data_IF_875520347177
#
_entry.id   IF_875520347177
#
_cell.length_a   1.000
_cell.length_b   1.000
_cell.length_c   1.000
_cell.angle_alpha   90.00
_cell.angle_beta   90.00
_cell.angle_gamma   90.00
#
_symmetry.space_group_name_H-M   'P 1'
#
loop_
_entity.id
_entity.type
_entity.pdbx_description
1 polymer ?
#
# COMPACT_ATOMS: atom_id res chain seq x y z
N UNK A 1 14.55 -24.23 -16.92
CA UNK A 1 13.68 -25.47 -18.15
C UNK A 1 12.26 -25.86 -18.25
N UNK A 2 11.92 -26.44 -19.33
CA UNK A 2 10.71 -27.39 -19.61
C UNK A 2 10.23 -28.63 -19.21
N UNK A 3 9.50 -28.73 -18.41
CA UNK A 3 8.74 -30.16 -17.88
C UNK A 3 8.54 -31.13 -19.58
N UNK A 4 9.62 -32.60 -19.55
CA UNK A 4 9.30 -33.36 -20.25
C UNK A 4 7.47 -34.16 -20.36
N UNK A 5 6.89 -34.03 -19.06
CA UNK A 5 5.41 -34.42 -19.33
C UNK A 5 4.27 -33.72 -19.65
N UNK A 6 4.97 -32.25 -19.60
CA UNK A 6 3.57 -31.31 -19.53
C UNK A 6 4.25 -30.02 -20.71
N UNK A 7 3.89 -29.47 -21.54
CA UNK A 7 4.80 -27.77 -21.89
C UNK A 7 4.90 -26.91 -20.57
N UNK A 8 5.06 -26.99 -19.63
CA UNK A 8 5.04 -25.94 -18.57
C UNK A 8 6.57 -25.79 -18.42
N UNK A 9 7.10 -24.22 -17.78
CA UNK A 9 8.29 -23.94 -17.48
C UNK A 9 8.33 -24.41 -16.16
N UNK A 10 9.62 -25.24 -15.80
CA UNK A 10 10.09 -25.57 -14.41
C UNK A 10 10.85 -24.58 -13.64
N UNK A 11 10.93 -24.48 -12.58
CA UNK A 11 11.74 -23.14 -12.36
C UNK A 11 11.96 -23.90 -10.79
N UNK A 12 13.15 -23.69 -10.06
CA UNK A 12 13.87 -24.09 -9.16
C UNK A 12 14.53 -22.50 -8.34
N UNK A 13 13.86 -22.28 -7.37
CA UNK A 13 14.67 -20.91 -6.83
C UNK A 13 15.66 -21.70 -6.48
N UNK A 14 16.64 -20.18 -6.22
CA UNK A 14 18.57 -21.49 -5.89
C UNK A 14 18.50 -20.26 -4.78
N UNK A 15 17.51 -18.98 -4.34
CA UNK A 15 18.03 -17.96 -3.68
C UNK A 15 16.25 -17.45 -3.23
N UNK A 16 15.99 -16.49 -2.44
CA UNK A 16 15.03 -15.83 -2.21
C UNK A 16 15.42 -14.69 -1.24
N UNK A 17 14.97 -13.42 -1.60
CA UNK A 17 15.49 -12.22 -1.26
C UNK A 17 13.31 -11.21 -0.68
N UNK A 18 13.67 -11.03 0.20
CA UNK A 18 12.50 -10.42 1.03
C UNK A 18 12.77 -8.70 0.97
N UNK A 19 11.52 -7.92 0.68
CA UNK A 19 11.78 -6.26 0.91
C UNK A 19 10.00 -5.95 0.82
N UNK A 20 9.94 -4.90 1.79
CA UNK A 20 8.69 -4.17 1.94
C UNK A 20 8.31 -3.88 0.53
N UNK A 21 7.08 -3.54 0.46
CA UNK A 21 6.37 -3.04 -1.15
C UNK A 21 5.45 -2.02 -0.43
N UNK A 22 4.71 -1.46 -1.45
CA UNK A 22 3.57 -0.77 -1.15
C UNK A 22 3.68 0.37 -0.49
N UNK A 23 2.73 0.71 0.29
CA UNK A 23 2.92 2.11 1.01
C UNK A 23 4.17 1.71 2.29
N UNK A 24 4.58 0.47 2.69
CA UNK A 24 5.73 0.41 3.33
C UNK A 24 6.96 0.66 3.05
N UNK A 25 7.29 0.60 1.92
CA UNK A 25 8.47 1.11 0.95
C UNK A 25 8.37 2.78 0.96
N UNK A 26 6.81 3.46 0.80
CA UNK A 26 7.13 5.34 0.43
C UNK A 26 7.10 5.61 2.57
N UNK A 27 6.95 4.86 3.26
CA UNK A 27 6.99 5.16 4.61
C UNK A 27 8.36 4.89 5.01
N UNK A 28 9.52 3.97 4.63
CA UNK A 28 10.58 3.60 4.95
C UNK A 28 11.76 4.43 4.24
N UNK A 29 10.94 5.51 3.19
CA UNK A 29 11.92 6.06 2.09
C UNK A 29 11.76 7.41 2.83
N UNK A 30 10.76 7.48 3.30
CA UNK A 30 10.65 9.08 4.21
C UNK A 30 10.63 9.36 5.71
N UNK A 31 11.03 8.23 6.07
CA UNK A 31 11.63 8.40 7.52
C UNK A 31 13.33 8.29 7.34
N UNK A 32 13.94 7.46 6.44
CA UNK A 32 15.53 7.46 6.19
C UNK A 32 15.27 8.78 5.32
N UNK A 33 14.82 10.12 4.85
CA UNK A 33 15.00 11.37 4.38
C UNK A 33 14.90 11.94 5.65
N UNK A 34 14.54 11.60 6.98
CA UNK A 34 14.88 12.07 8.22
C UNK A 34 13.32 12.13 9.37
N UNK A 35 12.10 11.89 8.27
CA UNK A 35 11.14 12.54 8.54
C UNK A 35 10.64 11.82 9.79
N UNK A 36 9.87 12.02 10.91
CA UNK A 36 8.97 11.44 11.95
C UNK A 36 7.76 10.41 11.14
N UNK A 37 7.61 9.53 10.79
CA UNK A 37 6.65 8.83 10.02
C UNK A 37 5.68 7.45 10.86
N UNK A 38 4.52 7.88 11.19
CA UNK A 38 3.84 6.85 11.68
C UNK A 38 2.66 6.24 9.76
N UNK A 39 2.83 4.94 10.03
CA UNK A 39 2.34 4.41 8.98
C UNK A 39 1.31 3.49 10.02
N UNK A 40 0.01 4.37 9.15
CA UNK A 40 -1.76 3.18 9.31
C UNK A 40 -1.82 2.24 8.46
N UNK A 41 -2.53 0.86 8.65
CA UNK A 41 -2.59 0.17 7.45
C UNK A 41 -3.41 -1.52 8.33
N UNK A 42 -3.35 -1.89 7.26
CA UNK A 42 -4.32 -3.20 7.74
C UNK A 42 -3.24 -4.95 7.17
N UNK A 43 -2.76 -5.43 7.76
CA UNK A 43 -2.09 -6.96 7.57
C UNK A 43 -2.78 -7.80 7.11
N UNK A 44 -2.77 -9.09 6.61
CA UNK A 44 -3.41 -10.64 7.33
C UNK A 44 -2.90 -11.03 8.45
N UNK A 45 -3.36 -12.18 9.53
CA UNK A 45 -2.72 -12.50 10.21
C UNK A 45 -1.51 -14.16 9.67
N UNK A 46 -0.73 -13.21 9.01
CA UNK A 46 0.27 -14.34 8.16
C UNK A 46 2.07 -13.51 8.50
N UNK A 47 2.87 -15.04 8.15
CA UNK A 47 4.19 -14.40 8.36
C UNK A 47 4.64 -13.44 7.44
N UNK A 48 4.32 -13.01 6.56
CA UNK A 48 4.19 -11.46 5.31
C UNK A 48 3.59 -10.81 5.72
N UNK A 49 2.73 -10.71 6.49
CA UNK A 49 2.71 -9.25 7.43
C UNK A 49 3.41 -9.34 8.60
N UNK A 50 3.73 -9.98 9.20
CA UNK A 50 4.62 -9.91 10.60
C UNK A 50 5.99 -9.45 9.73
N UNK A 51 6.44 -9.80 9.02
CA UNK A 51 7.61 -9.78 8.71
C UNK A 51 7.70 -8.27 7.53
N UNK A 52 6.60 -7.76 6.97
CA UNK A 52 6.17 -6.45 6.45
C UNK A 52 6.42 -5.22 7.59
N UNK A 53 5.70 -5.96 8.48
CA UNK A 53 5.56 -4.67 9.84
C UNK A 53 7.26 -4.82 11.09
N UNK A 54 7.75 -5.82 11.09
CA UNK A 54 8.94 -5.77 11.53
C UNK A 54 9.85 -5.54 10.74
N UNK A 55 10.20 -5.46 9.78
CA UNK A 55 10.87 -4.46 8.67
C UNK A 55 10.40 -3.01 8.35
N UNK A 56 9.74 -2.46 9.04
CA UNK A 56 9.22 -1.32 8.46
C UNK A 56 9.66 -0.52 10.45
N UNK A 57 9.78 -1.45 11.48
CA UNK A 57 9.89 -0.89 12.29
C UNK A 57 11.84 -0.88 12.51
N UNK A 58 11.71 -1.89 11.85
CA UNK A 58 13.32 -1.48 11.86
C UNK A 58 14.20 -0.74 11.11
N UNK A 59 13.20 0.12 9.90
CA UNK A 59 13.82 1.07 9.28
C UNK A 59 13.34 2.45 9.68
N UNK A 60 12.71 2.47 10.94
CA UNK A 60 12.48 3.78 11.86
C UNK A 60 10.96 3.96 11.94
N UNK A 61 9.97 3.45 11.33
CA UNK A 61 8.74 3.83 11.14
C UNK A 61 8.36 3.47 11.86
N UNK A 62 7.24 4.49 12.97
CA UNK A 62 5.81 3.88 13.84
C UNK A 62 4.91 3.09 13.02
N UNK A 63 4.60 2.03 13.30
CA UNK A 63 3.88 1.03 13.05
C UNK A 63 2.15 0.87 13.51
N UNK A 64 1.31 1.57 13.21
CA UNK A 64 -0.59 1.44 13.78
C UNK A 64 -0.87 0.47 12.48
N UNK A 65 -0.88 -1.14 12.89
CA UNK A 65 -1.14 -2.05 11.97
C UNK A 65 -2.39 -3.28 12.20
N UNK A 66 -3.42 -3.06 11.81
CA UNK A 66 -4.44 -3.86 12.49
C UNK A 66 -4.73 -5.40 11.66
N UNK A 67 -4.73 -6.34 12.55
CA UNK A 67 -5.10 -7.68 11.76
C UNK A 67 -6.49 -7.79 11.19
N UNK A 68 -6.50 -7.93 9.63
CA UNK A 68 -7.46 -8.38 9.08
C UNK A 68 -7.74 -9.92 8.64
N UNK A 69 -8.38 -10.33 9.86
CA UNK A 69 -8.39 -11.86 9.48
C UNK A 69 -9.38 -12.04 7.99
N UNK A 70 -10.10 -11.50 7.13
CA UNK A 70 -10.54 -11.30 6.05
C UNK A 70 -9.77 -11.63 4.75
N UNK A 71 -8.59 -11.00 4.87
CA UNK A 71 -7.62 -11.36 3.68
C UNK A 71 -6.23 -11.68 4.24
N UNK A 72 -5.46 -12.24 3.48
CA UNK A 72 -4.24 -12.41 3.47
C UNK A 72 -3.09 -10.82 3.07
N UNK A 73 -2.31 -10.93 3.76
CA UNK A 73 -1.17 -9.73 3.10
C UNK A 73 -0.75 -9.82 2.21
N UNK A 74 -0.75 -8.58 1.47
CA UNK A 74 -0.30 -8.63 0.19
C UNK A 74 0.99 -9.38 -0.45
N UNK A 75 1.11 -10.09 -1.01
CA UNK A 75 2.43 -10.50 -1.80
C UNK A 75 2.80 -10.72 -3.06
N UNK A 76 3.89 -10.31 -3.43
CA UNK A 76 4.20 -10.12 -4.61
C UNK A 76 5.55 -10.63 -5.06
N UNK A 77 5.34 -11.96 -5.01
CA UNK A 77 6.20 -12.70 -5.84
C UNK A 77 6.79 -12.62 -7.23
N UNK A 78 8.05 -12.63 -7.66
CA UNK A 78 8.66 -12.40 -9.18
C UNK A 78 9.97 -13.71 -8.75
N UNK A 79 9.77 -14.30 -10.20
CA UNK A 79 10.95 -15.37 -10.34
C UNK A 79 11.82 -14.07 -11.30
N UNK A 80 12.98 -14.54 -11.30
CA UNK A 80 13.82 -14.06 -12.18
C UNK A 80 14.85 -14.57 -12.48
N UNK A 81 15.49 -14.44 -13.79
CA UNK A 81 16.64 -14.95 -14.35
C UNK A 81 17.26 -13.95 -14.34
N UNK A 82 18.74 -13.96 -13.68
CA UNK A 82 19.47 -12.12 -14.00
C UNK A 82 18.43 -11.55 -13.72
N UNK A 83 18.70 -10.15 -14.70
CA UNK A 83 17.87 -9.48 -15.07
C UNK A 83 16.40 -9.09 -15.54
N UNK A 84 15.89 -9.92 -15.98
CA UNK A 84 14.82 -10.55 -16.15
C UNK A 84 13.34 -11.18 -15.14
N UNK A 85 12.65 -10.75 -15.81
CA UNK A 85 11.12 -11.91 -14.62
C UNK A 85 10.42 -12.48 -15.76
N UNK A 86 10.93 -13.72 -15.49
CA UNK A 86 10.46 -15.39 -15.85
C UNK A 86 8.31 -14.95 -15.68
N UNK A 87 8.14 -14.78 -14.24
CA UNK A 87 7.01 -14.96 -13.81
C UNK A 87 7.01 -14.30 -12.93
N UNK A 88 5.61 -13.52 -12.44
CA UNK A 88 5.27 -12.68 -11.13
C UNK A 88 3.58 -13.71 -11.06
N UNK A 89 3.58 -13.99 -9.81
CA UNK A 89 2.67 -14.84 -8.54
C UNK A 89 2.11 -13.58 -7.54
N UNK A 90 1.02 -13.56 -7.35
CA UNK A 90 0.49 -12.09 -6.44
C UNK A 90 -0.32 -12.96 -5.94
N UNK A 91 -0.07 -12.75 -4.16
CA UNK A 91 -1.66 -12.96 -3.39
C UNK A 91 -1.72 -12.04 -3.09
N UNK A 92 -3.08 -11.41 -3.04
CA UNK A 92 -3.92 -10.60 -2.59
C UNK A 92 -5.91 -10.46 -2.59
N UNK A 93 -6.17 -9.67 -1.80
CA UNK A 93 -7.71 -9.27 -1.76
C UNK A 93 -8.10 -8.21 -2.35
N UNK A 94 -9.11 -7.79 -2.82
CA UNK A 94 -9.49 -6.50 -3.50
C UNK A 94 -10.97 -5.54 -2.56
N UNK A 95 -11.32 -6.75 -1.68
CA UNK A 95 -12.40 -6.00 -0.76
C UNK A 95 -12.39 -4.57 0.30
N UNK A 96 -13.41 -4.35 0.44
CA UNK A 96 -12.73 -2.95 1.25
C UNK A 96 -12.96 -3.46 2.70
N UNK A 97 -11.36 -2.62 3.20
CA UNK A 97 -11.65 -3.42 4.85
C UNK A 97 -12.85 -2.88 5.38
N UNK A 98 -13.03 -4.08 6.50
CA UNK A 98 -14.48 -3.59 7.11
C UNK A 98 -14.49 -1.85 7.70
N UNK A 99 -15.91 -1.69 8.45
CA UNK A 99 -16.31 -0.62 8.67
C UNK A 99 -15.64 -0.15 10.39
N UNK A 100 -15.75 -1.22 10.81
CA UNK A 100 -14.96 -1.64 12.42
C UNK A 100 -13.81 -1.21 11.85
N UNK A 101 -13.13 -1.84 11.01
CA UNK A 101 -11.53 -1.45 11.09
C UNK A 101 -11.11 0.08 10.71
N UNK A 102 -12.01 0.35 9.57
CA UNK A 102 -12.01 1.82 9.24
C UNK A 102 -12.30 2.84 10.44
N UNK A 103 -13.06 2.67 11.81
CA UNK A 103 -13.33 3.64 12.80
C UNK A 103 -12.34 3.48 13.28
N UNK A 104 -11.58 2.05 13.71
CA UNK A 104 -10.44 1.72 14.53
C UNK A 104 -9.69 2.89 14.07
N UNK A 105 -8.86 2.74 12.83
CA UNK A 105 -7.76 3.90 11.93
C UNK A 105 -8.50 5.70 12.26
N UNK A 106 -10.02 5.54 12.02
CA UNK A 106 -10.11 7.15 12.11
C UNK A 106 -9.82 7.39 13.74
N UNK A 107 -10.17 6.62 14.68
CA UNK A 107 -9.61 7.12 15.94
C UNK A 107 -8.36 7.40 16.17
N UNK A 108 -7.57 6.47 15.82
CA UNK A 108 -6.04 6.21 16.18
C UNK A 108 -6.05 7.97 14.99
N UNK A 109 -5.92 7.99 13.62
CA UNK A 109 -5.38 8.96 13.16
C UNK A 109 -5.99 10.62 13.64
N UNK A 110 -7.26 10.74 14.35
CA UNK A 110 -7.45 11.71 14.88
C UNK A 110 -6.55 12.73 15.56
N UNK A 111 -6.43 11.68 16.68
CA UNK A 111 -5.13 12.22 17.44
C UNK A 111 -3.82 12.62 17.07
N UNK A 112 -3.38 11.53 16.44
CA UNK A 112 -1.89 11.75 15.35
C UNK A 112 -1.97 13.01 14.26
N UNK A 113 -2.86 13.52 13.72
CA UNK A 113 -3.22 14.71 12.52
C UNK A 113 -3.26 15.67 13.12
N UNK A 114 -3.56 15.80 15.05
CA UNK A 114 -2.74 17.24 15.28
C UNK A 114 -1.44 17.92 15.58
N UNK A 115 -0.76 16.64 15.23
CA UNK A 115 0.96 17.01 14.90
C UNK A 115 1.40 16.77 13.96
N UNK A 116 0.47 16.32 13.36
CA UNK A 116 0.99 16.13 11.52
C UNK A 116 1.08 17.77 10.32
N UNK A 117 2.52 17.45 9.77
CA UNK A 117 2.40 18.48 8.82
C UNK A 117 1.95 17.89 7.21
N UNK A 118 1.92 16.47 7.25
CA UNK A 118 1.30 15.61 6.00
C UNK A 118 0.93 14.54 6.19
N UNK A 119 -0.28 14.11 5.18
CA UNK A 119 -0.61 12.86 5.15
C UNK A 119 -0.75 12.45 3.85
N UNK A 120 -0.02 11.17 3.85
CA UNK A 120 0.20 11.02 2.62
C UNK A 120 -0.59 9.28 2.29
N UNK A 121 -2.04 9.61 1.24
CA UNK A 121 -2.71 8.51 0.61
C UNK A 121 -2.02 7.66 -0.10
N UNK A 122 -1.29 6.33 0.04
CA UNK A 122 -0.84 5.29 -0.57
C UNK A 122 -1.89 4.10 -1.24
N UNK A 123 -2.33 4.78 -2.48
CA UNK A 123 -2.94 3.29 -2.73
C UNK A 123 -2.88 2.33 -3.92
N UNK A 124 -3.03 1.25 -3.56
CA UNK A 124 -2.52 0.13 -4.67
C UNK A 124 -3.63 -0.60 -4.78
N UNK A 125 -5.17 0.40 -4.39
CA UNK A 125 -6.37 -0.55 -5.10
C UNK A 125 -6.54 -1.93 -4.60
N UNK A 126 -6.19 -2.60 -3.17
CA UNK A 126 -6.36 -3.93 -2.39
C UNK A 126 -7.22 -3.27 -1.10
N UNK A 127 -8.08 -2.27 -1.57
CA UNK A 127 -9.51 -2.05 -0.64
C UNK A 127 -9.09 -1.79 0.91
N UNK A 128 -7.88 -0.73 1.34
CA UNK A 128 -7.24 -0.37 2.42
C UNK A 128 -7.87 1.68 2.49
N UNK A 129 -8.13 2.14 1.17
CA UNK A 129 -8.70 3.05 1.23
C UNK A 129 -10.39 2.92 0.18
N UNK A 130 -11.50 2.61 1.07
CA UNK A 130 -12.50 3.06 0.56
C UNK A 130 -12.86 4.54 0.14
N UNK A 131 -14.13 4.60 -0.78
CA UNK A 131 -13.84 5.98 -0.98
C UNK A 131 -14.27 6.62 0.42
N UNK A 132 -15.55 6.43 0.84
CA UNK A 132 -16.09 7.31 2.08
C UNK A 132 -14.92 7.34 3.10
N UNK A 133 -14.05 6.38 3.24
CA UNK A 133 -12.75 6.45 4.43
C UNK A 133 -11.79 7.33 4.04
N UNK A 134 -11.75 7.73 1.95
CA UNK A 134 -10.67 9.07 1.72
C UNK A 134 -11.76 10.05 2.23
N UNK A 135 -12.96 9.94 1.65
CA UNK A 135 -12.99 11.50 1.79
C UNK A 135 -13.14 12.17 3.48
N UNK A 136 -13.28 11.32 4.51
CA UNK A 136 -13.15 11.23 5.92
C UNK A 136 -11.69 11.70 6.26
N UNK A 137 -10.96 11.30 5.99
CA UNK A 137 -9.38 11.33 6.33
C UNK A 137 -8.80 12.59 5.70
N UNK A 138 -9.59 12.61 4.10
CA UNK A 138 -9.05 14.08 3.71
C UNK A 138 -9.63 15.33 4.53
N UNK A 139 -10.89 15.12 4.72
CA UNK A 139 -12.14 16.07 5.34
C UNK A 139 -10.97 16.62 6.47
N UNK A 140 -10.73 15.41 7.64
CA UNK A 140 -10.02 15.71 9.50
C UNK A 140 -8.94 16.21 8.56
N UNK A 141 -7.85 16.07 7.82
CA UNK A 141 -6.74 16.11 7.72
C UNK A 141 -6.70 17.72 7.01
N UNK A 142 -7.83 18.30 6.25
CA UNK A 142 -7.99 19.57 6.07
C UNK A 142 -8.51 20.40 6.79
N UNK A 143 -9.21 19.50 8.34
CA UNK A 143 -9.93 20.51 9.07
C UNK A 143 -9.00 20.97 10.35
N UNK A 144 -7.44 20.16 9.75
CA UNK A 144 -6.32 20.66 11.29
C UNK A 144 -5.37 21.00 10.27
N UNK A 145 -5.64 22.03 8.75
CA UNK A 145 -4.72 22.43 8.46
C UNK A 145 -3.52 21.06 8.16
N UNK A 146 -3.20 20.58 7.69
CA UNK A 146 -2.64 19.18 7.40
C UNK A 146 -2.86 19.66 6.33
N UNK A 147 -1.76 19.11 5.29
CA UNK A 147 -1.35 18.71 3.86
C UNK A 147 -1.61 17.38 3.37
N UNK A 148 -2.30 17.43 2.45
CA UNK A 148 -2.75 16.51 1.61
C UNK A 148 -1.74 15.62 0.61
N UNK A 149 -1.14 14.87 0.33
CA UNK A 149 -0.71 14.02 -0.77
C UNK A 149 -0.67 12.59 -1.15
N UNK A 150 -1.54 12.11 -2.06
CA UNK A 150 -2.00 10.88 -2.62
C UNK A 150 -1.37 10.68 -3.66
N UNK A 151 -1.74 9.07 -4.19
CA UNK A 151 -1.12 8.36 -4.74
C UNK A 151 -2.10 7.34 -5.05
N UNK A 152 -2.36 7.03 -6.45
CA UNK A 152 -3.11 5.67 -6.91
C UNK A 152 -2.77 5.12 -7.71
N UNK A 153 -2.30 3.79 -7.88
CA UNK A 153 -1.25 3.18 -8.70
C UNK A 153 -1.68 2.21 -9.74
N UNK A 154 -1.90 2.44 -10.74
CA UNK A 154 -2.67 0.94 -11.71
C UNK A 154 -2.21 0.03 -12.29
N UNK A 155 -0.92 -0.59 -11.65
CA UNK A 155 0.00 -1.53 -12.11
C UNK A 155 -0.69 -2.40 -12.24
N UNK A 156 -1.76 -3.14 -11.63
CA UNK A 156 -2.29 -4.47 -11.27
C UNK A 156 -3.82 -3.72 -11.26
N UNK A 157 -4.21 -3.15 -11.28
CA UNK A 157 -5.89 -2.08 -11.16
C UNK A 157 -5.79 -1.52 -12.00
N UNK A 158 -7.51 -1.13 -12.16
CA UNK A 158 -7.40 0.42 -12.43
C UNK A 158 -7.81 1.16 -11.47
N UNK A 159 -6.72 2.02 -11.25
CA UNK A 159 -6.78 2.99 -10.59
C UNK A 159 -7.82 4.41 -10.79
N UNK A 160 -7.94 5.28 -9.50
CA UNK A 160 -8.94 6.37 -10.15
C UNK A 160 -8.52 7.30 -8.96
N UNK A 161 -7.28 7.95 -9.30
CA UNK A 161 -6.64 9.49 -8.38
C UNK A 161 -7.18 10.63 -8.79
N UNK A 162 -8.24 10.53 -9.35
CA UNK A 162 -9.25 11.54 -8.97
C UNK A 162 -10.55 11.02 -8.03
N UNK A 163 -10.26 10.06 -7.65
CA UNK A 163 -11.00 10.00 -5.69
C UNK A 163 -10.34 10.71 -4.91
N UNK A 164 -9.45 11.47 -5.05
CA UNK A 164 -8.65 12.26 -3.80
C UNK A 164 -8.98 13.24 -3.82
N UNK A 165 -10.29 13.76 -3.88
CA UNK A 165 -11.09 15.28 -3.83
C UNK A 165 -10.56 15.61 -2.74
N UNK A 166 -10.13 17.41 -2.76
CA UNK A 166 -9.30 18.24 -1.50
C UNK A 166 -7.96 17.57 -0.73
N UNK A 167 -7.01 17.08 -1.91
CA UNK A 167 -5.91 16.20 -1.78
C UNK A 167 -5.40 17.76 -2.70
N UNK A 168 -3.77 18.03 -1.83
CA UNK A 168 -3.27 19.33 -2.20
C UNK A 168 -2.13 18.59 -3.36
N UNK A 169 -1.64 17.60 -3.27
CA UNK A 169 -0.60 16.88 -4.20
C UNK A 169 -1.37 15.66 -4.73
N UNK A 170 -1.20 15.40 -6.08
CA UNK A 170 -1.20 13.79 -6.48
C UNK A 170 -0.20 13.98 -7.43
N UNK A 171 0.22 12.84 -7.44
CA UNK A 171 1.36 11.94 -8.29
C UNK A 171 1.10 10.90 -9.49
N UNK A 172 0.09 11.42 -10.54
CA UNK A 172 -0.24 10.21 -11.17
C UNK A 172 0.73 10.05 -12.31
N UNK A 173 0.91 9.04 -12.51
CA UNK A 173 1.71 8.88 -14.16
C UNK A 173 0.55 9.43 -15.37
N UNK A 174 0.78 9.72 -16.70
CA UNK A 174 0.14 10.05 -17.36
C UNK A 174 -0.89 9.47 -18.25
N UNK A 175 -0.36 7.79 -18.02
CA UNK A 175 -2.09 6.67 -18.13
C UNK A 175 -3.12 7.08 -17.12
N UNK A 176 -2.11 6.98 -15.71
CA UNK A 176 -3.34 7.26 -14.71
C UNK A 176 -3.88 8.00 -14.69
N UNK A 177 -3.58 9.52 -15.28
CA UNK A 177 -4.08 11.16 -15.18
C UNK A 177 -5.46 10.43 -16.16
N UNK A 178 -4.92 10.26 -17.58
CA UNK A 178 -5.65 9.73 -18.36
C UNK A 178 -7.15 9.25 -18.54
N UNK A 179 -6.90 7.86 -17.56
CA UNK A 179 -7.79 7.26 -16.72
C UNK A 179 -8.86 7.64 -16.29
N UNK A 180 -8.27 8.84 -15.13
CA UNK A 180 -9.09 9.70 -14.31
C UNK A 180 -9.53 10.38 -14.64
N UNK A 181 -9.30 10.76 -16.27
CA UNK A 181 -10.23 11.76 -16.95
C UNK A 181 -11.43 11.13 -18.12
N UNK A 182 -11.32 10.27 -18.14
CA UNK A 182 -11.67 9.46 -19.02
C UNK A 182 -11.82 9.69 -20.30
N UNK A 183 -9.88 9.93 -20.74
CA UNK A 183 -9.57 10.11 -21.74
C UNK A 183 -8.78 9.02 -22.87
#
# INVERSE_FOLDING_TARGET
GMSREEPVMVVAPSSEKRFIGGGGIVAAHAAGLGAQVSYYGVRGEDEVGRFAESEMINLGVHCVIRPDSSRPSTLKRRYRVENKSLLRVNRFRKHPISKELQNELLTDLRHQLASADLLVLADFNYGMLPDEFVTELVSMAKGKGVFVAADSQCSSQLGNVGRFKGADLLTPTEHEARISLHD
#
